data_IF_739946556720
#
_entry.id   IF_739946556720
#
_cell.length_a   1.000
_cell.length_b   1.000
_cell.length_c   1.000
_cell.angle_alpha   90.00
_cell.angle_beta   90.00
_cell.angle_gamma   90.00
#
_symmetry.space_group_name_H-M   'P 1'
#
loop_
_entity.id
_entity.type
_entity.pdbx_description
1 polymer ?
#
# COMPACT_ATOMS: atom_id res chain seq x y z
N UNK A 1 2.14 -13.80 5.35
CA UNK A 1 0.63 -13.25 5.33
C UNK A 1 0.70 -12.16 4.05
N UNK A 2 1.77 -11.42 3.28
CA UNK A 2 1.58 -10.42 2.08
C UNK A 2 1.03 -11.50 0.97
N UNK A 3 1.42 -13.18 0.93
CA UNK A 3 0.99 -13.57 -0.61
C UNK A 3 -0.72 -13.92 -0.17
N UNK A 4 -0.84 -13.65 0.87
CA UNK A 4 -2.62 -13.95 1.28
C UNK A 4 -3.48 -13.36 0.71
N UNK A 5 -2.77 -12.05 1.01
CA UNK A 5 -3.73 -10.86 1.12
C UNK A 5 -4.09 -10.20 -0.39
N UNK A 6 -2.50 -10.33 -0.94
CA UNK A 6 -2.12 -10.23 -2.28
C UNK A 6 -3.18 -11.25 -3.38
N UNK A 7 -3.29 -12.49 -3.18
CA UNK A 7 -4.18 -13.67 -3.11
C UNK A 7 -5.81 -13.18 -3.04
N UNK A 8 -5.70 -13.13 -2.10
CA UNK A 8 -7.42 -12.45 -1.50
C UNK A 8 -7.82 -11.43 -2.17
N UNK A 9 -6.99 -10.55 -2.49
CA UNK A 9 -7.24 -9.20 -2.91
C UNK A 9 -7.57 -9.09 -4.65
N UNK A 10 -6.57 -10.40 -5.67
CA UNK A 10 -6.91 -10.70 -6.94
C UNK A 10 -8.60 -11.63 -6.90
N UNK A 11 -8.72 -12.21 -5.82
CA UNK A 11 -10.42 -12.72 -6.22
C UNK A 11 -11.28 -11.98 -5.56
N UNK A 12 -11.07 -10.70 -4.83
CA UNK A 12 -12.34 -9.69 -4.92
C UNK A 12 -12.37 -9.07 -6.38
N UNK A 13 -11.04 -8.24 -6.82
CA UNK A 13 -11.00 -7.82 -7.78
C UNK A 13 -11.67 -8.29 -9.25
N UNK A 14 -11.60 -9.83 -9.01
CA UNK A 14 -11.92 -10.89 -10.19
C UNK A 14 -13.46 -11.07 -10.03
N UNK A 15 -14.26 -10.65 -8.75
CA UNK A 15 -15.38 -11.06 -8.17
C UNK A 15 -16.24 -9.61 -8.59
N UNK A 16 -15.36 -8.28 -8.52
CA UNK A 16 -15.82 -6.80 -9.03
C UNK A 16 -15.75 -6.81 -10.55
N UNK A 17 -14.95 -7.52 -11.22
CA UNK A 17 -14.85 -7.32 -12.59
C UNK A 17 -16.05 -8.05 -13.06
N UNK A 18 -15.96 -9.39 -12.83
CA UNK A 18 -17.43 -9.98 -12.59
C UNK A 18 -19.15 -9.46 -12.91
N UNK A 19 -19.24 -8.58 -11.24
CA UNK A 19 -19.99 -7.74 -11.12
C UNK A 19 -20.10 -6.79 -12.26
N UNK A 20 -19.22 -6.29 -12.47
CA UNK A 20 -19.71 -4.78 -13.77
C UNK A 20 -20.72 -5.48 -15.28
N UNK A 21 -19.76 -6.63 -15.37
CA UNK A 21 -20.96 -7.02 -16.28
C UNK A 21 -22.28 -7.66 -16.00
N UNK A 22 -22.72 -7.57 -14.51
CA UNK A 22 -23.75 -8.21 -14.11
C UNK A 22 -24.56 -6.58 -14.07
N UNK A 23 -23.66 -5.19 -13.42
CA UNK A 23 -24.21 -3.96 -13.69
C UNK A 23 -24.73 -3.14 -15.04
N UNK A 24 -24.04 -3.63 -16.11
CA UNK A 24 -24.67 -3.18 -17.41
C UNK A 24 -25.42 -3.55 -17.98
N UNK A 25 -25.87 -5.27 -17.88
CA UNK A 25 -27.03 -6.07 -17.83
C UNK A 25 -28.01 -5.84 -17.13
N UNK A 26 -28.16 -5.52 -15.80
CA UNK A 26 -29.12 -5.02 -15.09
C UNK A 26 -29.89 -3.50 -15.65
N UNK A 27 -28.58 -2.41 -15.95
CA UNK A 27 -29.24 -1.33 -16.35
C UNK A 27 -29.70 -1.41 -17.94
N UNK A 28 -29.25 -2.46 -18.65
CA UNK A 28 -29.62 -2.57 -20.42
C UNK A 28 -30.97 -3.02 -19.79
N UNK A 29 -31.40 -3.71 -19.31
CA UNK A 29 -32.98 -4.70 -18.47
C UNK A 29 -33.85 -3.39 -17.99
N UNK A 30 -33.44 -2.18 -16.94
CA UNK A 30 -34.16 -1.42 -16.45
C UNK A 30 -34.47 -0.15 -17.52
N UNK A 31 -33.69 -0.29 -18.67
CA UNK A 31 -33.90 0.81 -19.81
C UNK A 31 -34.77 -0.04 -20.44
N UNK A 32 -35.26 -1.25 -20.68
CA UNK A 32 -35.80 -1.84 -21.38
C UNK A 32 -37.11 -1.71 -20.91
N UNK A 33 -37.58 -1.52 -19.94
CA UNK A 33 -38.42 -1.55 -19.02
C UNK A 33 -39.14 -0.24 -18.75
N UNK A 34 -39.91 0.30 -19.72
CA UNK A 34 -40.46 1.55 -19.66
C UNK A 34 -42.10 1.27 -19.09
N UNK A 35 -42.28 0.64 -18.10
CA UNK A 35 -43.86 0.62 -17.88
C UNK A 35 -44.17 0.48 -16.66
N UNK A 36 -45.67 1.02 -16.33
CA UNK A 36 -46.82 1.59 -15.42
C UNK A 36 -46.96 0.10 -14.86
N UNK A 37 -47.27 0.10 -13.56
CA UNK A 37 -47.77 -0.90 -13.12
C UNK A 37 -47.02 -1.16 -11.55
N UNK A 38 -47.90 -1.82 -10.69
CA UNK A 38 -47.50 -1.50 -9.09
C UNK A 38 -46.04 -2.49 -8.65
N UNK A 39 -46.83 -3.97 -9.38
CA UNK A 39 -45.55 -5.07 -9.20
C UNK A 39 -44.45 -4.55 -10.08
N UNK A 40 -44.53 -4.34 -11.06
CA UNK A 40 -43.55 -3.49 -12.07
C UNK A 40 -41.95 -2.38 -11.85
N UNK A 41 -42.88 -1.58 -11.14
CA UNK A 41 -42.24 -0.52 -10.24
C UNK A 41 -41.54 -1.18 -8.84
N UNK A 42 -42.21 -2.07 -8.18
CA UNK A 42 -41.33 -2.91 -7.23
C UNK A 42 -40.60 -3.76 -7.65
N UNK A 43 -40.74 -4.38 -8.55
CA UNK A 43 -39.49 -5.05 -9.59
C UNK A 43 -38.24 -4.05 -9.86
N UNK A 44 -38.52 -2.95 -10.21
CA UNK A 44 -37.86 -2.08 -11.12
C UNK A 44 -36.39 -1.51 -9.54
N UNK A 45 -37.41 -1.41 -8.29
CA UNK A 45 -37.28 -0.88 -7.26
C UNK A 45 -35.84 -1.88 -6.51
N UNK A 46 -36.46 -3.14 -6.72
CA UNK A 46 -35.52 -4.47 -6.38
C UNK A 46 -34.27 -4.67 -7.12
N UNK A 47 -34.71 -4.44 -8.23
CA UNK A 47 -33.18 -4.33 -9.84
C UNK A 47 -32.06 -3.21 -9.08
N UNK A 48 -33.15 -2.10 -8.74
CA UNK A 48 -32.04 -0.73 -8.23
C UNK A 48 -31.34 -1.53 -6.70
N UNK A 49 -31.95 -1.90 -6.05
CA UNK A 49 -31.26 -1.85 -4.46
C UNK A 49 -30.21 -3.14 -4.88
N UNK A 50 -30.39 -3.89 -5.68
CA UNK A 50 -29.56 -5.24 -6.20
C UNK A 50 -28.16 -4.06 -6.87
N UNK A 51 -28.79 -3.30 -7.64
CA UNK A 51 -27.52 -2.85 -8.34
C UNK A 51 -26.30 -1.99 -7.79
N UNK A 52 -27.45 -0.77 -6.67
CA UNK A 52 -26.10 0.09 -5.51
C UNK A 52 -25.51 -1.26 -4.56
N UNK A 53 -25.65 -2.56 -4.21
CA UNK A 53 -25.01 -3.39 -3.55
C UNK A 53 -23.79 -3.65 -4.61
N UNK A 54 -24.22 -4.20 -5.54
CA UNK A 54 -22.91 -4.65 -6.79
C UNK A 54 -21.95 -3.23 -7.44
N UNK A 55 -22.45 -1.94 -7.14
CA UNK A 55 -21.79 -0.57 -6.99
C UNK A 55 -20.59 -0.62 -6.16
N UNK A 56 -21.30 -0.68 -4.90
CA UNK A 56 -20.52 -0.58 -3.99
C UNK A 56 -19.09 -1.67 -3.46
N UNK A 57 -19.67 -3.27 -3.58
CA UNK A 57 -18.47 -3.89 -3.94
C UNK A 57 -17.61 -3.65 -5.16
N UNK A 58 -18.17 -3.08 -6.13
CA UNK A 58 -17.25 -2.53 -7.49
C UNK A 58 -16.39 -1.00 -7.06
N UNK A 59 -17.00 -0.65 -6.12
CA UNK A 59 -15.90 0.45 -5.74
C UNK A 59 -15.37 -0.04 -4.96
N UNK A 60 -15.30 -1.12 -3.90
CA UNK A 60 -13.98 -1.79 -2.70
C UNK A 60 -13.40 -2.54 -3.85
N UNK A 61 -13.93 -3.48 -4.88
CA UNK A 61 -12.64 -4.31 -5.64
C UNK A 61 -11.49 -2.96 -6.56
N UNK A 62 -12.05 -1.54 -6.98
CA UNK A 62 -11.37 -0.65 -7.55
C UNK A 62 -10.39 -0.08 -6.44
N UNK A 63 -10.87 0.12 -5.18
CA UNK A 63 -9.96 0.60 -4.04
C UNK A 63 -9.10 -0.56 -4.21
N UNK A 64 -9.27 -1.49 -3.95
CA UNK A 64 -8.33 -2.64 -2.91
C UNK A 64 -7.26 -3.16 -4.64
N UNK A 65 -7.96 -2.78 -5.89
CA UNK A 65 -6.78 -2.76 -6.89
C UNK A 65 -5.42 -1.63 -6.78
N UNK A 66 -6.36 -0.38 -6.42
CA UNK A 66 -5.18 0.82 -6.38
C UNK A 66 -4.64 0.39 -4.85
N UNK A 67 -5.17 0.07 -3.45
CA UNK A 67 -3.87 -0.54 -2.71
C UNK A 67 -2.89 -1.67 -2.79
N UNK A 68 -3.28 -2.76 -3.15
CA UNK A 68 -2.41 -3.42 -4.10
C UNK A 68 -0.77 -2.82 -4.91
N UNK A 69 -1.06 -1.99 -5.26
CA UNK A 69 -0.05 -1.12 -5.22
C UNK A 69 0.85 -0.60 -4.27
N UNK A 70 0.29 -0.06 -3.50
CA UNK A 70 0.79 0.88 -2.29
C UNK A 70 1.35 -0.08 -1.21
N UNK A 71 0.54 -1.40 -1.01
CA UNK A 71 0.63 -1.96 -0.48
C UNK A 71 2.25 -3.01 -0.59
N UNK A 72 2.64 -3.39 -1.71
CA UNK A 72 3.60 -3.68 -2.39
C UNK A 72 4.80 -3.34 -2.33
N UNK A 73 4.62 -2.00 -2.84
CA UNK A 73 5.65 -0.93 -2.49
C UNK A 73 6.27 -0.66 -0.88
N UNK A 74 5.13 -0.65 -0.11
CA UNK A 74 5.14 -0.20 1.62
C UNK A 74 6.18 -1.28 1.60
N UNK A 75 6.03 -2.91 1.63
CA UNK A 75 6.42 -4.21 2.10
C UNK A 75 7.73 -4.25 1.29
N UNK A 76 8.16 -3.71 -0.05
CA UNK A 76 9.46 -3.53 -0.79
C UNK A 76 10.97 -2.49 -0.12
N UNK A 77 9.67 -1.19 0.43
CA UNK A 77 10.68 -0.53 1.23
C UNK A 77 11.56 -0.98 2.66
N UNK A 78 10.20 -1.55 2.87
CA UNK A 78 10.53 -2.34 4.68
C UNK A 78 11.84 -3.49 4.32
N UNK A 79 11.27 -4.43 3.52
CA UNK A 79 11.89 -5.11 3.19
C UNK A 79 13.94 -4.99 2.90
N UNK A 80 14.14 -4.17 1.99
CA UNK A 80 15.34 -3.56 1.63
C UNK A 80 16.13 -2.98 3.06
N UNK A 81 15.09 -2.02 3.28
CA UNK A 81 16.30 -1.65 4.49
C UNK A 81 15.89 -2.26 5.54
N UNK A 82 15.33 -3.22 6.17
CA UNK A 82 15.54 -4.03 7.50
C UNK A 82 16.97 -5.21 6.66
N UNK A 83 17.15 -5.99 5.76
CA UNK A 83 18.51 -6.29 5.07
C UNK A 83 19.39 -5.32 5.30
N UNK A 84 19.45 -4.13 4.78
CA UNK A 84 20.75 -3.19 5.58
C UNK A 84 20.47 -3.03 6.55
N UNK A 85 19.33 -2.72 7.77
CA UNK A 85 19.97 -2.52 9.45
C UNK A 85 20.49 -4.29 9.63
N UNK A 86 20.25 -5.11 9.21
CA UNK A 86 21.06 -6.68 9.42
C UNK A 86 22.42 -6.77 9.03
N UNK A 87 22.19 -5.98 7.43
CA UNK A 87 24.06 -6.39 7.08
C UNK A 87 24.50 -5.40 7.89
N UNK A 88 24.26 -4.22 8.13
CA UNK A 88 24.95 -2.91 9.34
C UNK A 88 25.36 -3.56 10.60
N UNK A 89 24.20 -4.25 11.36
CA UNK A 89 24.25 -4.75 12.61
C UNK A 89 25.80 -5.62 12.44
N UNK A 90 25.68 -7.05 11.27
CA UNK A 90 26.47 -7.86 10.97
C UNK A 90 27.91 -7.83 10.75
N UNK A 91 28.09 -6.67 10.18
CA UNK A 91 29.50 -6.36 9.85
C UNK A 91 30.21 -5.28 10.11
N UNK A 92 29.34 -4.32 11.01
CA UNK A 92 29.73 -2.99 11.96
C UNK A 92 29.83 -3.46 13.37
N UNK A 93 30.54 -3.55 14.08
CA UNK A 93 30.65 -3.22 15.38
C UNK A 93 30.66 -2.08 16.14
N UNK A 94 32.31 -1.64 15.98
CA UNK A 94 32.91 -0.43 16.07
C UNK A 94 33.48 -0.23 15.19
N UNK A 95 34.01 1.48 15.09
CA UNK A 95 34.88 2.51 14.11
C UNK A 95 36.32 1.87 14.11
N UNK A 96 36.68 2.16 13.36
CA UNK A 96 37.98 2.61 12.55
C UNK A 96 38.10 1.82 11.27
N UNK A 97 38.29 0.35 11.41
CA UNK A 97 39.21 -0.47 10.27
C UNK A 97 38.33 -1.27 9.12
N UNK A 98 37.53 -0.35 8.35
CA UNK A 98 36.54 -1.49 7.37
C UNK A 98 37.26 -1.15 5.96
N UNK A 99 37.58 -2.16 4.86
CA UNK A 99 38.28 -2.04 3.82
C UNK A 99 37.15 -1.27 3.09
N UNK A 100 37.34 -0.72 1.83
CA UNK A 100 36.74 0.29 1.13
C UNK A 100 35.81 -0.81 0.49
N UNK A 101 36.02 -1.82 0.14
CA UNK A 101 34.54 -2.79 -0.14
C UNK A 101 33.69 -3.14 -0.09
N UNK A 102 33.32 -2.72 2.07
CA UNK A 102 32.10 -3.10 2.43
C UNK A 102 31.57 -1.86 2.76
N UNK A 103 32.40 -0.53 2.28
CA UNK A 103 31.44 0.80 2.04
C UNK A 103 31.31 0.66 0.75
N UNK A 104 31.49 0.55 -0.53
CA UNK A 104 30.80 0.27 -1.59
C UNK A 104 29.69 -0.69 -1.50
N UNK A 105 29.38 -1.80 -0.55
CA UNK A 105 28.47 -2.86 -0.30
C UNK A 105 27.50 -2.17 -0.06
N UNK A 106 27.42 -1.04 1.09
CA UNK A 106 26.71 -0.12 2.02
C UNK A 106 26.06 0.77 1.05
N UNK A 107 26.86 1.77 0.07
CA UNK A 107 26.54 2.86 -1.13
C UNK A 107 25.40 1.73 -1.93
N UNK A 108 25.73 1.29 -3.01
CA UNK A 108 24.65 -0.01 -3.52
C UNK A 108 23.22 -0.23 -2.78
N UNK A 109 23.67 -0.78 -1.69
CA UNK A 109 22.65 -1.09 -1.06
C UNK A 109 21.54 0.35 -0.56
N UNK A 110 22.02 1.52 -0.28
CA UNK A 110 21.43 2.40 -0.24
C UNK A 110 20.97 3.05 -1.57
N UNK A 111 21.53 2.85 -2.56
CA UNK A 111 21.18 3.43 -4.21
C UNK A 111 19.91 2.14 -4.18
N UNK A 112 20.07 1.22 -3.87
CA UNK A 112 18.87 0.61 -3.78
C UNK A 112 17.15 0.82 -3.43
N UNK A 113 17.39 1.29 -1.81
CA UNK A 113 16.50 2.00 -0.96
C UNK A 113 16.24 3.49 -2.06
N UNK A 114 17.03 3.84 -2.81
CA UNK A 114 16.81 5.44 -3.31
C UNK A 114 15.92 5.06 -4.22
N UNK A 115 16.33 4.13 -5.15
CA UNK A 115 15.81 4.06 -6.33
C UNK A 115 14.18 3.33 -6.25
N UNK A 116 13.57 2.37 -5.25
CA UNK A 116 12.79 2.00 -4.66
C UNK A 116 11.43 2.80 -4.11
N UNK A 117 12.37 3.81 -3.27
CA UNK A 117 11.61 4.95 -2.38
C UNK A 117 11.21 5.83 -3.49
N UNK A 118 12.31 6.31 -4.78
CA UNK A 118 11.69 7.21 -5.31
C UNK A 118 10.54 6.98 -6.28
N UNK A 119 10.69 5.77 -6.75
CA UNK A 119 9.15 4.97 -8.02
C UNK A 119 8.12 4.87 -6.58
N UNK A 120 8.32 4.72 -5.52
CA UNK A 120 7.29 4.41 -4.65
C UNK A 120 6.33 5.56 -3.66
N UNK A 121 7.34 6.46 -3.09
CA UNK A 121 7.01 7.75 -1.96
C UNK A 121 5.78 8.11 -3.07
N UNK A 122 6.30 8.91 -4.80
CA UNK A 122 4.76 9.50 -4.35
C UNK A 122 3.67 8.89 -5.01
N UNK A 123 3.42 7.53 -5.43
CA UNK A 123 2.80 6.02 -5.35
C UNK A 123 1.81 6.26 -3.94
N UNK A 124 2.75 5.90 -2.61
CA UNK A 124 1.94 5.85 -1.82
C UNK A 124 1.16 7.03 -1.51
N UNK A 125 1.69 8.31 -1.36
CA UNK A 125 0.96 9.61 -1.31
C UNK A 125 -0.01 9.55 -2.26
N UNK A 126 -0.54 9.44 -3.35
CA UNK A 126 -1.27 9.27 -4.08
C UNK A 126 -2.75 8.36 -3.55
N UNK A 127 -2.27 7.50 -2.91
CA UNK A 127 -3.27 6.10 -2.58
C UNK A 127 -4.09 7.14 -0.84
N UNK A 128 -3.76 8.48 -0.51
CA UNK A 128 -4.37 8.51 0.69
C UNK A 128 -5.53 9.50 0.60
N UNK A 129 -6.14 9.81 -0.56
CA UNK A 129 -7.55 9.66 -0.79
C UNK A 129 -8.67 8.89 -1.19
N UNK A 130 -7.81 7.53 -0.65
CA UNK A 130 -8.86 6.28 -0.34
C UNK A 130 -8.46 5.77 0.99
N UNK A 131 -8.13 6.97 1.95
CA UNK A 131 -7.96 6.62 3.13
C UNK A 131 -9.04 7.50 4.15
N UNK A 132 -9.45 6.84 5.29
CA UNK A 132 -10.21 7.98 6.30
C UNK A 132 -8.64 9.21 6.38
N UNK A 133 -10.07 10.01 6.95
CA UNK A 133 -8.89 11.23 7.39
C UNK A 133 -7.81 10.84 8.71
N UNK A 134 -8.27 10.44 9.62
CA UNK A 134 -6.95 9.83 10.33
C UNK A 134 -5.85 9.44 10.05
N UNK A 135 -6.04 7.84 8.95
CA UNK A 135 -5.26 6.88 8.59
C UNK A 135 -3.92 8.00 7.09
N UNK A 136 -4.76 8.70 6.38
CA UNK A 136 -4.30 9.65 5.57
C UNK A 136 -3.45 10.51 6.05
N UNK A 137 -3.67 11.34 7.13
CA UNK A 137 -3.06 11.90 8.23
C UNK A 137 -1.22 11.14 8.71
N UNK A 138 -1.84 10.32 9.33
CA UNK A 138 -0.38 8.76 9.19
C UNK A 138 0.19 8.60 8.89
N UNK A 139 -0.29 8.33 7.15
CA UNK A 139 0.82 8.09 5.90
C UNK A 139 1.65 9.17 5.68
N UNK A 140 1.07 10.43 5.95
CA UNK A 140 1.79 11.91 5.38
C UNK A 140 2.87 12.29 6.34
N UNK A 141 2.28 12.18 7.77
CA UNK A 141 3.51 11.96 8.51
C UNK A 141 4.63 11.24 8.42
N UNK A 142 4.29 9.92 8.22
CA UNK A 142 5.66 8.62 8.12
C UNK A 142 6.16 8.73 6.86
N UNK A 143 5.27 8.82 6.04
CA UNK A 143 6.00 9.23 4.65
C UNK A 143 7.34 10.24 4.12
N UNK A 144 7.00 11.23 5.05
CA UNK A 144 7.91 12.68 5.16
C UNK A 144 9.19 11.88 6.27
N UNK A 145 8.65 11.76 7.43
CA UNK A 145 9.70 11.13 8.22
C UNK A 145 10.98 10.17 7.22
N UNK A 146 10.15 8.95 6.28
CA UNK A 146 11.36 8.00 5.78
C UNK A 146 11.97 9.03 4.73
N UNK A 147 11.07 10.42 4.22
CA UNK A 147 11.83 11.06 3.53
C UNK A 147 13.32 11.50 4.16
N UNK A 148 12.98 12.20 5.26
CA UNK A 148 14.23 12.46 6.15
C UNK A 148 15.06 11.75 6.35
N UNK A 149 14.78 10.36 6.83
CA UNK A 149 15.33 9.69 7.57
C UNK A 149 16.64 9.11 6.30
N UNK A 150 15.98 8.56 5.26
CA UNK A 150 16.72 8.64 3.92
C UNK A 150 17.91 9.45 3.39
N UNK A 151 17.36 11.07 3.70
CA UNK A 151 18.36 11.76 3.39
C UNK A 151 19.65 11.91 4.15
N UNK A 152 19.22 12.02 4.99
CA UNK A 152 20.04 11.56 6.77
C UNK A 152 21.23 10.41 6.18
N UNK A 153 20.44 9.63 6.37
CA UNK A 153 21.59 8.29 5.83
C UNK A 153 22.45 8.52 4.87
N UNK A 154 21.66 9.29 3.35
CA UNK A 154 22.58 9.49 2.43
C UNK A 154 23.13 11.04 2.70
N UNK A 155 23.32 11.67 3.48
CA UNK A 155 24.28 12.43 4.46
C UNK A 155 25.72 11.63 4.99
N UNK A 156 25.03 10.45 5.78
CA UNK A 156 26.27 10.10 6.80
C UNK A 156 26.83 9.48 6.29
N UNK A 157 26.96 8.44 5.09
CA UNK A 157 27.49 7.82 4.42
C UNK A 157 28.90 7.97 3.99
N UNK A 158 28.51 9.38 3.13
CA UNK A 158 30.08 9.76 2.50
C UNK A 158 30.66 9.94 3.83
N UNK A 159 30.22 10.99 4.43
CA UNK A 159 31.19 11.41 5.81
C UNK A 159 31.58 10.05 7.36
N UNK A 160 31.24 8.90 6.44
CA UNK A 160 31.60 7.69 6.94
C UNK A 160 31.05 7.62 8.89
N UNK A 161 29.82 8.57 9.33
CA UNK A 161 29.29 8.72 10.81
C UNK A 161 28.49 7.49 10.80
N UNK A 162 29.50 6.24 11.07
CA UNK A 162 28.39 5.01 11.39
C UNK A 162 27.48 5.01 12.29
N UNK A 163 27.71 5.35 13.04
CA UNK A 163 27.05 5.45 14.33
C UNK A 163 25.88 6.45 14.26
N UNK A 164 25.86 7.31 13.27
CA UNK A 164 24.62 8.23 12.99
C UNK A 164 23.80 7.27 12.20
N UNK A 165 24.56 7.36 11.00
CA UNK A 165 24.10 6.09 9.94
C UNK A 165 22.66 4.65 10.45
N UNK A 166 23.81 4.19 10.85
CA UNK A 166 22.79 3.03 11.95
C UNK A 166 21.51 3.67 12.43
N UNK A 167 21.85 4.78 13.36
CA UNK A 167 20.55 5.14 13.58
C UNK A 167 19.72 6.19 12.86
N UNK A 168 19.98 6.57 11.70
CA UNK A 168 19.20 6.82 10.35
C UNK A 168 17.99 5.83 9.75
N UNK A 169 19.26 4.21 9.76
CA UNK A 169 18.96 3.32 9.06
C UNK A 169 18.05 2.60 9.83
N UNK A 170 18.02 2.49 11.13
CA UNK A 170 17.11 1.97 11.86
C UNK A 170 15.95 2.38 12.10
N UNK A 171 15.39 3.98 12.12
CA UNK A 171 14.41 4.83 11.43
C UNK A 171 13.61 4.94 10.11
N UNK A 172 14.44 4.52 9.23
CA UNK A 172 13.96 4.34 7.79
C UNK A 172 13.36 3.03 7.52
N UNK A 173 13.72 2.25 8.47
CA UNK A 173 13.05 0.69 8.52
C UNK A 173 11.86 0.71 9.39
N UNK A 174 11.81 1.34 10.44
CA UNK A 174 10.89 1.25 11.22
C UNK A 174 9.53 2.27 10.59
N UNK A 175 9.89 3.19 10.26
CA UNK A 175 9.08 3.96 9.28
C UNK A 175 8.50 3.41 8.10
N UNK A 176 8.93 2.39 7.62
CA UNK A 176 8.58 1.86 6.42
C UNK A 176 8.02 0.90 6.86
N UNK A 177 7.83 0.14 7.78
CA UNK A 177 7.04 -1.22 8.43
C UNK A 177 6.03 -0.33 9.33
N UNK A 178 5.61 0.69 9.86
CA UNK A 178 4.56 1.48 10.43
C UNK A 178 3.63 1.62 8.64
N UNK A 179 4.07 2.23 7.91
CA UNK A 179 3.65 2.49 6.46
C UNK A 179 2.88 0.92 6.03
N UNK A 180 3.66 -0.34 6.08
CA UNK A 180 3.75 -1.61 5.25
C UNK A 180 1.96 -1.93 6.63
N UNK A 181 2.00 -1.96 8.12
CA UNK A 181 1.18 -2.07 8.79
C UNK A 181 -0.05 -1.36 8.67
N UNK A 182 -0.04 0.08 8.23
CA UNK A 182 -1.10 1.08 8.05
C UNK A 182 -1.53 0.44 6.83
N UNK A 183 -1.07 0.02 5.73
CA UNK A 183 -2.14 -0.59 4.61
C UNK A 183 -1.99 -1.92 4.84
N UNK A 184 -1.80 -2.84 5.47
CA UNK A 184 -2.30 -4.03 6.06
C UNK A 184 -3.48 -4.26 6.85
N UNK A 185 -3.31 -3.17 8.09
CA UNK A 185 -4.86 -2.48 8.84
C UNK A 185 -5.63 -2.06 8.03
N UNK A 186 -5.81 -1.11 7.01
CA UNK A 186 -6.34 -0.89 6.19
C UNK A 186 -7.35 -1.24 4.97
N UNK A 187 -6.53 -2.48 4.51
CA UNK A 187 -7.03 -3.57 3.52
C UNK A 187 -7.81 -4.60 4.74
N UNK A 188 -7.62 -5.63 5.48
CA UNK A 188 -8.05 -5.95 6.88
C UNK A 188 -9.28 -5.52 6.56
N UNK A 189 -9.29 -4.01 7.09
CA UNK A 189 -10.94 -3.49 7.77
C UNK A 189 -11.90 -3.65 6.32
N UNK A 190 -11.15 -2.97 5.31
CA UNK A 190 -12.45 -3.20 4.42
C UNK A 190 -12.43 -4.49 3.48
N UNK A 191 -11.93 -5.64 4.41
CA UNK A 191 -12.43 -7.13 4.00
C UNK A 191 -13.07 -7.63 4.68
N UNK A 192 -13.12 -7.35 5.83
CA UNK A 192 -13.99 -7.07 7.29
C UNK A 192 -14.79 -6.85 6.39
N UNK A 193 -15.34 -5.40 6.08
CA UNK A 193 -16.55 -4.83 6.20
C UNK A 193 -16.87 -5.34 4.83
N UNK A 194 -16.57 -6.38 4.11
CA UNK A 194 -17.73 -7.31 3.14
C UNK A 194 -18.12 -8.30 3.45
N UNK A 195 -17.47 -9.18 4.74
CA UNK A 195 -18.25 -10.38 5.32
C UNK A 195 -18.58 -10.11 6.27
N UNK A 196 -19.26 -8.42 6.78
CA UNK A 196 -20.77 -8.33 7.56
C UNK A 196 -21.82 -7.93 6.99
N UNK A 197 -21.88 -7.94 5.70
CA UNK A 197 -23.28 -7.92 4.72
C UNK A 197 -23.70 -8.90 4.24
#
# INVERSE_FOLDING_TARGET
>A
MAINILALIADIVGIGTGLSKVIETIDNLRFKWHVKGKELEQLKKDVGDISDKIVYVKKISDILEGYKKYYLNAYEIYSSSDKLREYIQNNFEDLSEQKSEKWFILEDKLEEIKRTKAKNIKIILGGINYLDAHDAGQITVIATSLNDNFNAADTLLPVRDINKFKASIKLLSDDALKLYNIYDDSINKMIKGLGGV
#
